data_IF_013458656777
#
_entry.id   IF_013458656777
#
_cell.length_a   1.000
_cell.length_b   1.000
_cell.length_c   1.000
_cell.angle_alpha   90.00
_cell.angle_beta   90.00
_cell.angle_gamma   90.00
#
_symmetry.space_group_name_H-M   'P 1'
#
loop_
_entity.id
_entity.type
_entity.pdbx_description
1 polymer ?
#
# COMPACT_ATOMS: atom_id res chain seq x y z
N UNK A 1 8.15 5.16 32.52
CA UNK A 1 7.49 5.95 31.25
C UNK A 1 5.99 5.74 32.07
N UNK A 2 4.99 7.19 31.78
CA UNK A 2 4.25 7.04 32.98
C UNK A 2 3.29 6.33 31.96
N UNK A 3 2.29 4.95 32.80
CA UNK A 3 1.74 4.38 31.95
C UNK A 3 -0.06 5.10 32.00
N UNK A 4 0.05 4.86 30.57
CA UNK A 4 -1.69 5.67 30.76
C UNK A 4 -2.44 4.47 30.69
N UNK A 5 -3.37 4.74 31.97
CA UNK A 5 -4.32 3.38 32.78
C UNK A 5 -5.58 3.74 31.49
N UNK A 6 -5.28 4.16 30.31
CA UNK A 6 -6.81 4.16 29.53
C UNK A 6 -6.40 4.01 28.09
N UNK A 7 -7.51 3.55 27.41
CA UNK A 7 -7.25 3.13 26.12
C UNK A 7 -7.13 4.32 24.98
N UNK A 8 -6.05 4.50 24.32
CA UNK A 8 -5.77 5.35 23.56
C UNK A 8 -6.38 5.14 22.40
N UNK A 9 -7.75 6.13 21.90
CA UNK A 9 -8.33 6.09 20.77
C UNK A 9 -7.33 7.11 19.23
N UNK A 10 -7.15 6.88 18.46
CA UNK A 10 -6.88 7.50 17.12
C UNK A 10 -7.75 9.37 17.13
N UNK A 11 -6.56 10.30 16.98
CA UNK A 11 -7.60 11.28 17.70
C UNK A 11 -7.19 12.33 16.30
N UNK A 12 -6.88 11.48 15.39
CA UNK A 12 -6.58 12.68 13.98
C UNK A 12 -6.97 11.28 12.38
N UNK A 13 -7.72 12.24 12.13
CA UNK A 13 -7.80 11.30 10.72
C UNK A 13 -6.08 11.34 9.90
N UNK A 14 -6.55 10.35 9.49
CA UNK A 14 -5.06 9.82 8.68
C UNK A 14 -5.33 9.23 7.10
N UNK A 15 -4.55 10.20 6.11
CA UNK A 15 -4.73 9.84 5.16
C UNK A 15 -3.17 9.72 4.19
N UNK A 16 -2.73 8.61 3.18
CA UNK A 16 -2.18 8.52 2.71
C UNK A 16 -1.32 8.13 1.53
N UNK A 17 -1.27 8.54 0.13
CA UNK A 17 -1.26 8.36 -0.93
C UNK A 17 0.03 8.04 -1.47
N UNK A 18 0.33 6.61 -2.00
CA UNK A 18 1.94 6.29 -2.68
C UNK A 18 0.90 6.20 -4.52
N UNK A 19 1.86 6.82 -4.98
CA UNK A 19 2.07 6.42 -6.72
C UNK A 19 3.17 5.70 -6.89
N UNK A 20 2.33 4.33 -7.52
CA UNK A 20 3.15 3.34 -8.47
C UNK A 20 3.04 3.46 -9.68
N UNK A 21 2.94 5.07 -10.22
CA UNK A 21 3.23 5.24 -11.69
C UNK A 21 4.64 5.06 -12.15
N UNK A 22 5.09 4.60 -12.71
CA UNK A 22 6.36 4.03 -13.24
C UNK A 22 7.38 3.44 -12.77
N UNK A 23 7.01 2.53 -11.96
CA UNK A 23 7.05 1.83 -10.76
C UNK A 23 8.25 0.26 -11.71
N UNK A 24 9.33 -0.21 -11.68
CA UNK A 24 9.57 -1.55 -11.99
C UNK A 24 9.13 -2.64 -10.96
N UNK A 25 8.64 -3.60 -11.78
CA UNK A 25 7.98 -4.84 -10.87
C UNK A 25 8.92 -5.17 -9.71
N UNK A 26 8.27 -5.85 -8.75
CA UNK A 26 8.83 -6.60 -7.55
C UNK A 26 8.66 -7.89 -8.10
N UNK A 27 9.68 -8.74 -7.81
CA UNK A 27 9.73 -9.83 -8.03
C UNK A 27 9.75 -11.19 -6.61
N UNK A 28 10.10 -10.57 -5.56
CA UNK A 28 9.92 -11.37 -4.57
C UNK A 28 8.70 -11.41 -3.79
N UNK A 29 8.39 -12.29 -2.84
CA UNK A 29 7.56 -12.50 -1.91
C UNK A 29 8.06 -12.77 -0.28
N UNK A 30 9.22 -12.80 -0.55
CA UNK A 30 9.92 -13.09 0.95
C UNK A 30 10.49 -12.15 1.88
N UNK A 31 10.46 -12.15 3.02
CA UNK A 31 10.89 -10.87 4.03
C UNK A 31 11.72 -10.30 3.54
N UNK A 32 12.15 -9.25 3.19
CA UNK A 32 13.03 -8.41 2.74
C UNK A 32 13.79 -7.16 3.59
N UNK A 33 14.72 -7.36 3.92
CA UNK A 33 15.74 -6.38 5.49
C UNK A 33 15.71 -5.39 4.57
N UNK A 34 16.02 -4.07 5.37
CA UNK A 34 15.70 -2.70 4.86
C UNK A 34 16.66 -2.20 3.78
N UNK A 35 17.97 -2.86 3.92
CA UNK A 35 19.10 -2.33 2.85
C UNK A 35 18.44 -2.96 1.17
N UNK A 36 17.72 -3.87 1.39
CA UNK A 36 17.28 -4.59 -0.18
C UNK A 36 16.07 -3.75 -0.49
N UNK A 37 15.48 -3.17 0.44
CA UNK A 37 13.74 -3.06 -0.29
C UNK A 37 14.15 -1.94 -1.57
N UNK A 38 14.97 -1.03 -1.70
CA UNK A 38 15.04 -0.11 -2.57
C UNK A 38 15.51 -1.04 -4.13
N UNK A 39 16.22 -2.10 -3.48
CA UNK A 39 17.08 -2.73 -4.89
C UNK A 39 15.88 -3.67 -5.51
N UNK A 40 14.92 -4.03 -4.46
CA UNK A 40 13.60 -5.21 -5.06
C UNK A 40 12.25 -4.36 -5.45
N UNK A 41 12.42 -3.07 -5.96
CA UNK A 41 11.27 -2.20 -5.80
C UNK A 41 10.18 -1.85 -4.73
N UNK A 42 10.59 -2.09 -3.92
CA UNK A 42 9.60 -2.22 -2.58
C UNK A 42 9.35 -0.77 -1.99
N UNK A 43 8.77 0.26 -2.37
CA UNK A 43 8.74 1.92 -2.00
C UNK A 43 7.76 2.00 -0.77
N UNK A 44 8.60 3.03 -0.23
CA UNK A 44 8.11 3.23 1.06
C UNK A 44 6.52 4.26 0.72
N UNK A 45 5.67 3.45 1.49
CA UNK A 45 4.30 3.89 1.42
C UNK A 45 3.82 5.09 2.79
N UNK A 46 3.40 4.65 4.08
CA UNK A 46 2.87 4.94 5.05
C UNK A 46 4.39 4.92 6.03
N UNK A 47 4.77 6.21 6.43
CA UNK A 47 6.03 6.47 7.21
C UNK A 47 5.58 6.46 8.45
N UNK A 48 6.87 6.07 9.95
CA UNK A 48 6.68 5.69 10.64
C UNK A 48 6.17 7.02 11.30
N UNK A 49 5.69 6.68 12.56
CA UNK A 49 4.37 7.86 12.88
C UNK A 49 5.46 7.63 14.61
N UNK A 50 5.34 9.12 15.37
CA UNK A 50 6.19 8.62 16.77
C UNK A 50 4.94 7.85 17.85
N UNK A 51 3.61 7.96 17.77
CA UNK A 51 2.73 8.00 18.45
C UNK A 51 2.03 6.40 18.08
N UNK A 52 2.64 6.01 17.01
CA UNK A 52 1.88 4.87 15.80
C UNK A 52 0.72 5.46 14.97
N UNK A 53 0.22 4.37 14.59
CA UNK A 53 -0.81 4.60 13.57
C UNK A 53 -1.98 3.11 13.21
N UNK A 54 -3.02 3.87 13.53
CA UNK A 54 -4.09 2.76 12.93
C UNK A 54 -4.20 3.03 11.38
N UNK A 55 -4.40 1.77 10.45
CA UNK A 55 -4.80 1.93 9.32
C UNK A 55 -6.36 1.19 9.32
N UNK A 56 -7.18 1.71 8.84
CA UNK A 56 -8.37 0.86 8.75
C UNK A 56 -9.05 0.32 7.29
N UNK A 57 -8.39 1.19 6.17
CA UNK A 57 -8.23 0.42 4.87
C UNK A 57 -7.30 0.96 4.49
N UNK A 58 -7.26 -0.01 3.12
CA UNK A 58 -6.20 0.69 1.61
C UNK A 58 -7.04 0.58 0.88
N UNK A 59 -7.28 1.53 -0.35
CA UNK A 59 -7.66 1.95 -1.79
C UNK A 59 -6.50 1.69 -2.51
N UNK A 60 -6.60 0.71 -3.81
CA UNK A 60 -5.82 0.79 -4.95
C UNK A 60 -7.24 1.25 -5.79
N UNK A 61 -6.14 2.29 -6.66
CA UNK A 61 -6.63 2.59 -7.88
C UNK A 61 -5.95 2.19 -9.11
N UNK A 62 -6.39 2.49 -10.06
CA UNK A 62 -6.07 2.05 -11.18
C UNK A 62 -6.39 3.81 -11.91
N UNK A 63 -5.30 4.39 -12.50
CA UNK A 63 -5.10 5.90 -13.19
C UNK A 63 -4.95 6.19 -14.27
N UNK A 64 -4.63 4.96 -14.98
CA UNK A 64 -4.26 4.54 -16.40
C UNK A 64 -5.19 4.68 -17.68
N UNK A 65 -4.80 5.06 -18.46
CA UNK A 65 -6.05 5.23 -19.68
C UNK A 65 -6.15 4.38 -20.39
N UNK A 66 -5.05 2.88 -20.39
CA UNK A 66 -5.21 2.31 -21.32
C UNK A 66 -4.48 0.53 -20.53
N UNK A 67 -5.30 0.63 -19.93
CA UNK A 67 -5.35 -1.13 -19.21
C UNK A 67 -5.98 -1.80 -20.29
N UNK A 68 -5.27 -2.05 -21.35
CA UNK A 68 -5.64 -3.02 -22.55
C UNK A 68 -5.62 -3.98 -22.71
N UNK A 69 -4.82 -4.55 -21.92
CA UNK A 69 -4.13 -5.92 -21.59
C UNK A 69 -4.34 -6.70 -20.74
N UNK A 70 -5.57 -7.71 -21.30
CA UNK A 70 -5.74 -8.75 -20.30
C UNK A 70 -4.70 -9.69 -20.05
N UNK A 71 -3.09 -8.83 -18.88
CA UNK A 71 -2.32 -9.57 -18.93
C UNK A 71 -2.21 -9.53 -17.78
N UNK A 72 -2.18 -10.79 -16.78
CA UNK A 72 -2.04 -10.99 -15.19
C UNK A 72 -2.25 -10.09 -14.28
N UNK A 73 -3.34 -10.42 -13.53
CA UNK A 73 -4.21 -9.92 -12.10
C UNK A 73 -2.74 -9.21 -11.27
N UNK A 74 -2.72 -7.74 -12.16
CA UNK A 74 -1.61 -7.12 -11.31
C UNK A 74 -1.88 -7.10 -10.09
N UNK A 75 -1.04 -7.28 -8.92
CA UNK A 75 -1.00 -7.25 -7.73
C UNK A 75 -0.27 -5.53 -7.09
N UNK A 76 -0.77 -5.42 -6.25
CA UNK A 76 -0.35 -4.09 -5.30
C UNK A 76 0.18 -5.37 -4.21
N UNK A 77 1.07 -4.97 -3.92
CA UNK A 77 1.25 -5.86 -2.54
C UNK A 77 1.92 -5.03 -1.30
N UNK A 78 1.24 -4.87 -0.32
CA UNK A 78 1.85 -4.35 1.16
C UNK A 78 2.17 -4.71 1.64
N UNK A 79 3.49 -4.44 2.17
CA UNK A 79 4.89 -4.68 3.56
C UNK A 79 4.59 -4.01 4.67
N UNK A 80 4.46 -4.71 5.60
CA UNK A 80 5.03 -4.29 7.12
C UNK A 80 6.43 -4.44 7.33
N UNK A 81 7.04 -3.15 7.62
CA UNK A 81 8.09 -3.01 7.99
C UNK A 81 8.62 -2.42 9.54
N UNK A 82 9.62 -3.80 10.64
CA UNK A 82 9.45 -3.54 12.08
C UNK A 82 10.20 -2.91 12.12
N UNK A 83 11.32 -2.44 11.67
CA UNK A 83 12.48 -1.02 11.86
C UNK A 83 13.99 -2.31 10.84
N UNK A 84 13.61 -3.13 10.52
CA UNK A 84 14.83 -4.23 10.19
C UNK A 84 14.34 -4.72 9.16
N UNK A 85 13.35 -5.12 8.88
CA UNK A 85 12.66 -6.41 7.92
C UNK A 85 11.01 -5.85 7.14
N UNK A 86 10.90 -5.76 5.91
CA UNK A 86 9.63 -5.92 5.45
C UNK A 86 9.40 -7.32 5.37
N UNK A 87 8.00 -7.35 5.72
CA UNK A 87 7.01 -8.84 6.07
C UNK A 87 5.44 -8.24 4.55
N UNK A 88 5.69 -9.25 4.08
CA UNK A 88 4.31 -8.86 3.10
C UNK A 88 3.10 -9.44 3.62
N UNK A 89 2.00 -8.59 4.00
CA UNK A 89 0.80 -8.76 4.67
C UNK A 89 -0.21 -8.98 4.08
N UNK A 90 -0.32 -7.79 3.16
CA UNK A 90 -1.40 -8.44 2.00
C UNK A 90 -1.46 -8.17 0.93
N UNK A 91 -2.27 -9.00 -0.28
CA UNK A 91 -1.84 -8.99 -1.54
C UNK A 91 -3.13 -8.32 -2.06
N UNK A 92 -3.63 -7.11 -2.98
CA UNK A 92 -4.50 -6.82 -3.51
C UNK A 92 -4.35 -6.89 -5.07
N UNK A 93 -4.95 -7.65 -5.32
CA UNK A 93 -5.52 -8.02 -6.79
C UNK A 93 -5.74 -7.38 -7.76
N UNK A 94 -5.25 -6.59 -8.62
CA UNK A 94 -5.55 -5.26 -9.40
C UNK A 94 -6.17 -5.88 -10.96
N UNK A 95 -7.69 -6.18 -10.92
CA UNK A 95 -8.24 -6.58 -11.91
C UNK A 95 -8.34 -6.04 -13.35
N UNK A 96 -7.76 -6.08 -14.36
CA UNK A 96 -7.84 -5.12 -15.10
C UNK A 96 -9.45 -4.98 -15.91
N UNK A 97 -9.81 -3.55 -15.83
CA UNK A 97 -11.12 -3.38 -16.27
C UNK A 97 -10.68 -2.40 -17.87
N UNK A 98 -11.31 -2.62 -19.16
CA UNK A 98 -10.98 -2.64 -20.37
C UNK A 98 -10.96 -0.52 -20.26
N UNK A 99 -9.85 -0.17 -20.71
CA UNK A 99 -10.55 1.43 -21.32
C UNK A 99 -12.26 1.72 -21.77
N UNK A 100 -13.16 1.84 -21.06
CA UNK A 100 -14.24 2.67 -21.61
C UNK A 100 -14.51 4.13 -21.25
N UNK A 101 -15.00 4.80 -22.15
CA UNK A 101 -16.06 5.66 -22.11
C UNK A 101 -17.30 5.90 -21.28
N UNK A 102 -17.93 4.63 -20.91
CA UNK A 102 -18.48 4.20 -20.37
C UNK A 102 -18.27 3.02 -18.98
N UNK A 103 -17.54 2.70 -18.52
CA UNK A 103 -16.89 2.00 -17.35
C UNK A 103 -15.64 2.72 -16.73
N UNK A 104 -16.40 2.67 -15.59
CA UNK A 104 -15.51 3.11 -14.23
C UNK A 104 -14.04 2.71 -14.49
N UNK A 105 -12.79 3.28 -13.76
CA UNK A 105 -11.57 3.04 -13.68
C UNK A 105 -11.46 1.64 -12.18
N UNK A 106 -10.74 1.06 -12.53
CA UNK A 106 -10.41 -0.01 -11.59
C UNK A 106 -10.53 1.07 -10.30
N UNK A 107 -10.95 0.28 -9.08
CA UNK A 107 -11.39 0.95 -7.75
C UNK A 107 -11.35 -0.12 -6.57
N UNK A 108 -11.02 -0.72 -5.66
CA UNK A 108 -10.83 -1.63 -5.04
C UNK A 108 -10.46 -1.27 -3.45
N UNK A 109 -11.44 -1.47 -2.80
CA UNK A 109 -10.96 -1.34 -0.81
C UNK A 109 -10.79 -2.71 -0.19
N UNK A 110 -9.68 -2.53 0.40
CA UNK A 110 -9.48 -3.51 1.26
C UNK A 110 -9.38 -3.04 2.56
N UNK A 111 -10.60 -3.04 3.36
CA UNK A 111 -10.72 -3.07 4.87
C UNK A 111 -10.30 -4.06 5.99
N UNK A 112 -9.50 -3.91 6.73
CA UNK A 112 -9.29 -4.32 7.36
C UNK A 112 -10.46 -5.35 8.70
N UNK A 113 -10.90 -6.31 8.81
CA UNK A 113 -12.07 -6.65 9.89
C UNK A 113 -11.46 -6.27 11.14
N UNK A 114 -10.09 -6.22 12.04
CA UNK A 114 -9.45 -5.54 12.89
C UNK A 114 -8.68 -4.35 12.34
N UNK A 115 -8.54 -3.50 12.72
CA UNK A 115 -8.10 -2.45 12.36
C UNK A 115 -6.06 -2.84 12.37
N UNK A 116 -5.41 -2.33 11.14
CA UNK A 116 -4.06 -2.77 11.68
C UNK A 116 -3.59 -1.44 12.46
N UNK A 117 -3.09 -1.69 13.71
CA UNK A 117 -2.28 -1.24 14.38
C UNK A 117 -0.54 -1.13 14.19
N UNK A 118 -0.21 0.12 13.93
CA UNK A 118 1.10 0.54 13.47
C UNK A 118 1.87 0.90 14.74
N UNK A 119 2.90 0.06 15.36
CA UNK A 119 4.03 0.84 16.53
C UNK A 119 4.70 1.87 16.41
N UNK A 120 4.76 2.54 17.07
CA UNK A 120 6.04 3.14 17.27
C UNK A 120 7.54 2.90 16.81
N UNK A 121 7.33 3.11 15.72
CA UNK A 121 8.64 2.39 14.75
C UNK A 121 8.46 1.26 13.79
N UNK A 122 7.28 1.33 13.02
CA UNK A 122 6.59 0.15 12.23
C UNK A 122 6.87 1.58 10.80
N UNK A 123 6.32 1.03 9.73
CA UNK A 123 6.23 1.83 8.76
C UNK A 123 5.58 0.56 7.64
N UNK A 124 4.35 1.04 6.76
CA UNK A 124 4.20 0.32 5.08
C UNK A 124 4.98 0.74 4.12
N UNK A 125 5.02 -0.28 3.27
CA UNK A 125 5.60 -0.24 2.17
C UNK A 125 4.48 -0.90 1.45
N UNK A 126 4.86 -0.49 -0.25
CA UNK A 126 4.26 -1.13 -1.51
C UNK A 126 4.85 -1.68 -2.42
N UNK A 127 4.84 -2.56 -3.85
CA UNK A 127 5.13 -2.99 -4.71
C UNK A 127 4.30 -3.33 -5.57
N UNK A 128 4.27 -3.27 -6.98
CA UNK A 128 3.66 -3.68 -7.69
C UNK A 128 4.37 -4.91 -8.75
N UNK A 129 3.72 -6.04 -8.99
CA UNK A 129 4.34 -7.17 -9.68
C UNK A 129 5.06 -7.07 -11.10
N UNK A 130 3.62 -5.93 -11.59
CA UNK A 130 4.23 -5.99 -12.85
C UNK A 130 4.38 -4.21 -13.09
N UNK A 131 6.01 -4.08 -13.70
CA UNK A 131 5.77 -3.03 -14.35
C UNK A 131 5.11 -2.10 -14.85
N UNK A 132 4.59 -0.63 -13.96
CA UNK A 132 3.67 0.45 -14.78
C UNK A 132 4.52 1.33 -15.15
N UNK A 133 3.84 2.09 -15.95
CA UNK A 133 3.85 3.32 -16.84
C UNK A 133 3.58 4.36 -16.58
N UNK A 134 3.92 5.79 -16.76
CA UNK A 134 3.23 6.85 -16.35
C UNK A 134 2.25 6.94 -17.17
N UNK A 135 1.75 6.48 -18.13
CA UNK A 135 0.45 5.92 -19.13
C UNK A 135 -0.07 5.08 -19.38
N UNK A 136 -1.24 4.34 -18.86
CA UNK A 136 -1.83 2.84 -19.43
C UNK A 136 -2.11 1.85 -18.49
N UNK A 137 -0.87 1.95 -17.25
CA UNK A 137 -1.19 1.38 -16.64
C UNK A 137 -0.51 1.44 -14.91
N UNK A 138 -0.85 2.87 -14.78
CA UNK A 138 0.03 4.02 -13.72
C UNK A 138 -1.34 3.43 -12.41
N UNK A 139 -1.10 3.32 -10.83
CA UNK A 139 -1.22 3.15 -10.18
C UNK A 139 -1.12 3.69 -9.11
N UNK A 140 -2.22 4.22 -7.94
CA UNK A 140 -1.80 4.68 -6.78
C UNK A 140 -3.07 3.76 -5.67
N UNK A 141 -2.32 3.85 -4.75
CA UNK A 141 -2.36 3.22 -3.35
C UNK A 141 -2.22 4.25 -2.00
N UNK A 142 -3.67 3.96 -1.53
CA UNK A 142 -4.16 5.43 -0.69
C UNK A 142 -4.74 4.55 0.45
N UNK A 143 -3.58 4.78 1.66
CA UNK A 143 -4.15 4.16 3.43
C UNK A 143 -5.12 5.48 3.88
N UNK A 144 -6.02 4.84 4.68
CA UNK A 144 -6.95 5.31 5.45
C UNK A 144 -7.00 5.30 7.02
N UNK A 145 -6.70 5.56 8.02
CA UNK A 145 -6.93 5.52 9.11
C UNK A 145 -7.11 6.66 10.28
N UNK A 146 -5.94 6.79 11.19
CA UNK A 146 -6.41 7.92 12.19
C UNK A 146 -4.85 7.57 12.85
N UNK A 147 -4.11 8.65 13.23
CA UNK A 147 -3.30 8.96 13.91
C UNK A 147 -3.40 8.60 15.43
N UNK A 148 -2.33 8.22 16.42
CA UNK A 148 -2.54 8.09 17.80
C UNK A 148 -2.02 9.66 18.57
#
# INVERSE_FOLDING_TARGET
MPVTATPIFAQTPYAKTLTLAAQTACTTRAPTATALLAGLNITAFVPISTNGLRIDSIQVNAVGTSISTVNAAQLVDIWMWDGTTAFMILEIAVTAVTPSTTSASFTTTYTFSAPLVLPAAFALYASTTVTTTAAGTALQVTAFGGAY
#
